data_IF_723151086891
#
_entry.id   IF_723151086891
#
_cell.length_a   1.000
_cell.length_b   1.000
_cell.length_c   1.000
_cell.angle_alpha   90.00
_cell.angle_beta   90.00
_cell.angle_gamma   90.00
#
_symmetry.space_group_name_H-M   'P 1'
#
loop_
_entity.id
_entity.type
_entity.pdbx_description
1 polymer ?
#
# COMPACT_ATOMS: atom_id res chain seq x y z
N UNK A 1 -5.81 13.73 0.49
CA UNK A 1 -4.35 13.43 0.00
C UNK A 1 -3.71 12.22 0.74
N UNK A 2 -3.67 11.01 -0.08
CA UNK A 2 -3.05 10.19 0.46
C UNK A 2 -1.76 10.42 -0.23
N UNK A 3 -0.49 10.34 0.82
CA UNK A 3 0.89 10.38 0.73
C UNK A 3 1.97 9.07 0.22
N UNK A 4 2.94 9.54 -0.85
CA UNK A 4 3.94 8.97 -0.49
C UNK A 4 4.79 10.41 -1.32
N UNK A 5 4.36 11.27 -0.32
CA UNK A 5 5.20 12.91 -0.59
C UNK A 5 5.94 13.14 0.69
N UNK A 6 7.05 12.79 0.97
CA UNK A 6 7.47 12.46 2.45
C UNK A 6 8.34 13.58 2.39
N UNK A 7 8.57 15.23 0.82
CA UNK A 7 9.39 16.01 1.17
C UNK A 7 8.33 17.15 1.78
N UNK A 8 6.71 17.06 1.40
CA UNK A 8 6.19 18.09 2.64
C UNK A 8 6.21 18.19 4.19
N UNK A 9 6.32 16.54 4.48
CA UNK A 9 6.44 15.99 5.47
C UNK A 9 8.21 16.65 6.37
N UNK A 10 9.02 16.30 5.48
CA UNK A 10 10.60 16.66 5.91
C UNK A 10 10.65 17.82 5.98
N UNK A 11 9.89 19.04 5.12
CA UNK A 11 9.84 20.08 5.05
C UNK A 11 9.08 21.20 6.16
N UNK A 12 8.13 20.05 6.85
CA UNK A 12 7.66 20.92 7.90
C UNK A 12 6.24 21.36 7.46
N UNK A 13 5.94 20.71 6.33
CA UNK A 13 4.78 21.63 5.53
C UNK A 13 3.57 21.30 6.52
N UNK A 14 3.38 19.71 6.82
CA UNK A 14 2.35 18.86 7.13
C UNK A 14 2.63 18.73 8.94
N UNK A 15 2.25 18.79 9.77
CA UNK A 15 1.95 18.79 11.24
C UNK A 15 2.44 17.27 11.21
N UNK A 16 3.52 16.98 11.59
CA UNK A 16 3.41 15.00 12.59
C UNK A 16 1.90 15.20 12.68
N UNK A 17 1.48 15.43 13.51
CA UNK A 17 0.42 15.13 14.60
C UNK A 17 -1.04 14.79 13.32
N UNK A 18 -0.57 15.62 12.37
CA UNK A 18 -1.98 15.44 11.29
C UNK A 18 -1.26 14.20 10.08
N UNK A 19 -0.58 13.20 10.26
CA UNK A 19 -0.22 12.34 9.69
C UNK A 19 -1.20 10.75 10.00
N UNK A 20 -1.94 10.51 9.14
CA UNK A 20 -2.43 8.83 9.40
C UNK A 20 -1.64 7.64 9.17
N UNK A 21 -1.71 6.53 9.08
CA UNK A 21 -1.15 5.22 9.09
C UNK A 21 -2.24 4.03 9.37
N UNK A 22 -3.68 4.18 9.49
CA UNK A 22 -4.67 3.04 10.01
C UNK A 22 -6.00 3.06 9.31
N UNK A 23 -5.52 1.99 8.49
CA UNK A 23 -6.70 1.38 7.03
C UNK A 23 -7.79 1.78 7.20
N UNK A 24 -8.17 1.40 7.91
CA UNK A 24 -9.84 1.38 8.55
C UNK A 24 -10.31 3.03 8.77
N UNK A 25 -9.44 3.73 9.91
CA UNK A 25 -10.09 5.42 10.04
C UNK A 25 -9.25 5.90 9.42
N UNK A 26 -8.09 5.76 8.22
CA UNK A 26 -7.37 7.16 7.52
C UNK A 26 -8.07 7.69 6.71
N UNK A 27 -9.23 6.63 6.08
CA UNK A 27 -10.01 7.91 4.99
C UNK A 27 -11.20 8.43 5.70
N UNK A 28 -11.87 7.77 6.55
CA UNK A 28 -12.57 8.69 7.28
C UNK A 28 -11.90 9.77 8.26
N UNK A 29 -10.98 9.84 8.50
CA UNK A 29 -10.31 10.97 9.24
C UNK A 29 -9.36 11.59 7.61
N UNK A 30 -9.18 11.56 6.42
CA UNK A 30 -9.15 12.55 5.47
C UNK A 30 -10.19 13.05 5.38
N UNK A 31 -11.01 12.35 5.41
CA UNK A 31 -12.70 13.10 4.56
C UNK A 31 -13.05 14.25 5.68
N UNK A 32 -12.90 13.88 7.31
CA UNK A 32 -13.07 15.13 8.62
C UNK A 32 -11.97 15.37 8.43
N UNK A 33 -11.14 15.86 7.50
CA UNK A 33 -10.28 16.95 8.09
C UNK A 33 -9.48 16.78 9.23
N UNK A 34 -9.31 15.32 9.83
CA UNK A 34 -8.61 15.41 10.90
C UNK A 34 -7.31 15.03 10.74
N UNK A 35 -7.09 14.59 9.69
CA UNK A 35 -5.51 14.19 9.27
C UNK A 35 -5.33 14.88 7.51
N UNK A 36 -4.32 15.70 7.25
CA UNK A 36 -3.86 15.63 5.95
C UNK A 36 -3.60 14.79 4.97
N UNK A 37 -2.70 14.09 5.23
CA UNK A 37 -2.06 12.97 5.14
C UNK A 37 -2.15 11.72 5.42
N UNK A 38 -1.93 10.62 4.73
CA UNK A 38 -1.51 9.16 5.14
C UNK A 38 -0.78 8.42 4.49
N UNK A 39 -0.35 7.13 5.07
CA UNK A 39 0.72 6.42 4.12
C UNK A 39 -0.08 4.99 4.09
N UNK A 40 -0.08 4.78 2.67
CA UNK A 40 -1.01 3.38 2.61
C UNK A 40 -0.15 2.61 1.50
N UNK A 41 0.03 1.12 1.29
CA UNK A 41 0.45 0.78 0.22
C UNK A 41 -0.16 1.65 -0.98
N UNK A 42 0.82 1.08 -2.11
CA UNK A 42 0.43 1.57 -3.31
C UNK A 42 -0.54 1.23 -4.31
N UNK A 43 -1.04 -0.11 -3.90
CA UNK A 43 -1.90 -0.81 -4.94
C UNK A 43 -3.25 -0.55 -4.25
N UNK A 44 -2.99 -0.75 -3.14
CA UNK A 44 -4.64 0.11 -2.41
C UNK A 44 -4.86 0.75 -2.75
N UNK A 45 -3.94 2.07 -2.22
CA UNK A 45 -4.13 3.21 -2.86
C UNK A 45 -4.72 3.91 -3.98
N UNK A 46 -3.96 3.14 -5.22
CA UNK A 46 -4.48 3.44 -6.51
C UNK A 46 -6.00 2.72 -6.45
N UNK A 47 -6.87 1.78 -6.42
CA UNK A 47 -7.65 1.22 -6.10
C UNK A 47 -8.46 2.35 -5.60
N UNK A 48 -8.49 2.47 -4.03
CA UNK A 48 -9.37 2.62 -3.25
C UNK A 48 -9.22 4.61 -4.13
N UNK A 49 -8.58 5.32 -4.52
CA UNK A 49 -8.44 6.52 -5.14
C UNK A 49 -9.35 6.76 -6.09
N UNK A 50 -8.88 5.66 -7.10
CA UNK A 50 -9.81 5.53 -8.13
C UNK A 50 -10.88 4.72 -8.41
N UNK A 51 -11.24 4.29 -7.87
CA UNK A 51 -12.77 3.44 -7.56
C UNK A 51 -13.95 4.07 -6.28
N UNK A 52 -13.38 4.51 -5.15
CA UNK A 52 -14.20 4.63 -3.48
C UNK A 52 -14.19 5.82 -3.57
N UNK A 53 -13.15 6.50 -3.68
CA UNK A 53 -12.75 8.08 -2.78
C UNK A 53 -12.29 8.92 -4.01
N UNK A 54 -13.19 9.06 -4.76
CA UNK A 54 -12.33 10.09 -5.67
C UNK A 54 -12.05 11.73 -5.21
N UNK A 55 -12.53 12.20 -4.74
CA UNK A 55 -11.94 12.92 -3.64
C UNK A 55 -10.44 13.08 -3.06
N UNK A 56 -9.71 12.39 -3.07
CA UNK A 56 -8.70 12.14 -2.61
C UNK A 56 -7.83 11.90 -3.66
N UNK A 57 -6.34 11.87 -3.85
CA UNK A 57 -5.29 11.40 -4.37
C UNK A 57 -4.04 11.35 -3.89
N UNK A 58 -3.18 10.26 -4.74
CA UNK A 58 -1.92 10.42 -4.37
C UNK A 58 -0.93 11.26 -5.14
N UNK A 59 0.01 11.68 -4.18
CA UNK A 59 1.10 12.39 -4.14
C UNK A 59 2.54 11.92 -3.77
N UNK A 60 3.15 12.26 -4.75
CA UNK A 60 5.09 12.05 -4.85
C UNK A 60 5.04 10.81 -5.28
N UNK A 61 6.54 10.25 -4.69
CA UNK A 61 7.04 8.83 -5.04
C UNK A 61 6.84 8.13 -4.14
N UNK A 62 6.65 6.69 -4.40
CA UNK A 62 7.28 5.54 -3.71
C UNK A 62 8.66 5.57 -2.68
N UNK A 63 8.40 5.88 -1.34
CA UNK A 63 9.68 5.81 -0.34
C UNK A 63 10.54 4.21 -0.27
N UNK A 64 9.40 3.48 -0.21
CA UNK A 64 9.95 2.02 0.01
C UNK A 64 9.71 1.13 -0.86
N UNK A 65 10.77 0.20 -1.23
CA UNK A 65 10.38 -1.40 -2.49
C UNK A 65 10.17 -2.30 -1.46
N UNK A 66 9.05 -2.55 -0.85
CA UNK A 66 8.97 -3.84 -0.50
C UNK A 66 7.95 -5.18 -1.18
N UNK A 67 8.18 -6.22 -0.80
CA UNK A 67 7.52 -7.65 -1.54
C UNK A 67 6.34 -7.92 -0.52
N UNK A 68 5.32 -7.92 -1.05
CA UNK A 68 4.41 -8.98 -0.41
C UNK A 68 4.85 -10.60 -0.19
N UNK A 69 4.70 -11.27 0.94
CA UNK A 69 4.94 -12.70 0.92
C UNK A 69 3.81 -13.43 1.71
N UNK A 70 3.85 -14.42 1.63
CA UNK A 70 3.07 -15.64 2.38
C UNK A 70 3.94 -15.95 3.28
N UNK A 71 3.51 -15.50 4.56
CA UNK A 71 4.20 -15.99 6.10
C UNK A 71 3.82 -17.27 6.32
N UNK A 72 5.23 -17.99 6.75
CA UNK A 72 5.21 -19.47 7.10
C UNK A 72 5.79 -19.20 8.77
N UNK A 73 5.80 -20.82 9.03
CA UNK A 73 6.71 -20.91 10.25
C UNK A 73 7.85 -21.39 9.69
N UNK A 74 9.58 -21.12 10.15
CA UNK A 74 10.15 -21.26 10.60
C UNK A 74 10.61 -22.99 10.09
N UNK A 75 11.59 -23.18 9.02
CA UNK A 75 11.75 -24.59 9.17
C UNK A 75 10.42 -25.37 8.30
N UNK A 76 9.66 -24.99 7.71
CA UNK A 76 8.66 -25.74 7.24
C UNK A 76 8.29 -26.87 6.44
N UNK A 77 7.82 -27.46 6.71
CA UNK A 77 8.17 -28.83 5.63
C UNK A 77 7.74 -28.89 4.37
N UNK A 78 6.80 -27.99 4.05
CA UNK A 78 5.65 -27.67 2.95
C UNK A 78 6.87 -26.26 1.82
N UNK A 79 7.88 -25.85 2.59
CA UNK A 79 8.10 -24.19 2.28
C UNK A 79 9.06 -24.56 0.79
N UNK A 80 10.11 -25.26 0.26
CA UNK A 80 9.76 -25.65 -0.62
C UNK A 80 8.81 -25.45 -2.21
N UNK A 81 7.83 -26.67 -1.63
CA UNK A 81 6.67 -26.63 -2.59
C UNK A 81 6.21 -25.49 -2.68
N UNK A 82 5.85 -24.72 -1.75
CA UNK A 82 5.27 -23.25 -1.87
C UNK A 82 6.23 -22.53 -2.33
N UNK A 83 7.20 -22.17 -2.76
CA UNK A 83 8.11 -21.16 -3.08
C UNK A 83 8.23 -21.48 -4.85
N UNK A 84 8.55 -22.97 -4.88
CA UNK A 84 8.23 -23.11 -6.23
C UNK A 84 7.19 -23.36 -6.85
N UNK A 85 5.75 -23.47 -6.78
CA UNK A 85 4.76 -23.14 -7.20
C UNK A 85 4.04 -21.56 -7.01
N UNK A 86 4.89 -20.90 -6.21
CA UNK A 86 4.57 -19.53 -6.33
C UNK A 86 5.55 -18.57 -7.60
N UNK A 87 6.87 -19.42 -7.55
CA UNK A 87 7.76 -19.09 -8.75
C UNK A 87 6.82 -19.51 -10.30
N UNK A 88 6.22 -20.61 -10.33
CA UNK A 88 5.87 -21.04 -11.19
C UNK A 88 4.48 -20.12 -12.07
N UNK A 89 3.63 -19.60 -10.70
CA UNK A 89 2.49 -18.96 -10.64
C UNK A 89 3.06 -17.19 -11.46
N UNK A 90 4.21 -16.93 -11.22
CA UNK A 90 4.87 -15.97 -11.62
C UNK A 90 5.49 -15.91 -12.69
N UNK A 91 6.11 -16.78 -13.31
CA UNK A 91 6.37 -16.88 -14.51
C UNK A 91 5.67 -17.59 -15.85
N UNK A 92 4.47 -18.15 -15.17
CA UNK A 92 3.07 -18.22 -15.85
C UNK A 92 2.49 -17.08 -16.49
N UNK A 93 2.99 -15.91 -15.63
CA UNK A 93 1.90 -14.73 -16.28
C UNK A 93 0.60 -14.72 -15.17
N UNK A 94 0.77 -15.86 -14.37
CA UNK A 94 -1.02 -16.03 -13.40
C UNK A 94 -1.18 -14.89 -12.53
N UNK A 95 0.01 -14.83 -11.46
CA UNK A 95 0.14 -13.44 -10.74
C UNK A 95 -0.42 -11.74 -11.20
N UNK A 96 0.05 -11.90 -12.51
CA UNK A 96 -0.01 -10.06 -13.31
C UNK A 96 -1.57 -10.55 -13.58
N UNK A 97 -2.06 -12.06 -14.50
CA UNK A 97 -3.61 -11.87 -14.77
C UNK A 97 -4.70 -11.68 -13.53
N UNK A 98 -4.10 -12.17 -12.23
CA UNK A 98 -4.39 -11.72 -11.22
C UNK A 98 -4.65 -10.22 -10.93
N UNK A 99 -4.34 -9.68 -10.96
CA UNK A 99 -3.65 -8.16 -10.49
C UNK A 99 -4.66 -7.43 -11.44
N UNK A 100 -4.76 -7.88 -12.98
CA UNK A 100 -5.35 -6.62 -13.74
C UNK A 100 -6.84 -7.12 -13.65
N UNK A 101 -7.63 -8.25 -12.95
CA UNK A 101 -8.87 -8.55 -13.12
C UNK A 101 -9.35 -7.98 -12.04
#
# INVERSE_FOLDING_TARGET
MLFCGIDDIKSGKIPSNRIGIIVEELYDSLLNYRIDAGFHDAGGAEYVTNNIYSNLTLVGEGFEQESLAIVTPKQWLYGQDLDVNILFLKESGNLDNLQVK
#
